data_IF_834317393791
#
_entry.id   IF_834317393791
#
_cell.length_a   1.000
_cell.length_b   1.000
_cell.length_c   1.000
_cell.angle_alpha   90.00
_cell.angle_beta   90.00
_cell.angle_gamma   90.00
#
_symmetry.space_group_name_H-M   'P 1'
#
loop_
_entity.id
_entity.type
_entity.pdbx_description
1 polymer ?
#
# COMPACT_ATOMS: atom_id res chain seq x y z
N UNK A 1 -29.68 -32.62 44.63
CA UNK A 1 -28.96 -32.03 45.31
C UNK A 1 -27.52 -31.67 44.87
N UNK A 2 -27.27 -31.14 44.64
CA UNK A 2 -27.77 -30.46 43.35
C UNK A 2 -26.11 -29.37 42.43
N UNK A 3 -26.03 -30.18 41.31
CA UNK A 3 -24.85 -29.38 40.73
C UNK A 3 -24.80 -28.23 40.19
N UNK A 4 -26.42 -27.65 40.25
CA UNK A 4 -27.13 -26.27 39.51
C UNK A 4 -26.54 -25.58 40.44
N UNK A 5 -25.31 -25.15 41.85
CA UNK A 5 -25.28 -24.29 42.56
C UNK A 5 -23.54 -24.15 42.37
N UNK A 6 -22.68 -24.94 41.51
CA UNK A 6 -21.33 -24.65 41.31
C UNK A 6 -20.95 -23.70 40.01
N UNK A 7 -22.17 -23.28 38.84
CA UNK A 7 -22.42 -23.12 37.53
C UNK A 7 -22.91 -21.68 37.90
N UNK A 8 -23.41 -21.15 39.15
CA UNK A 8 -24.14 -19.58 39.42
C UNK A 8 -22.51 -19.33 40.32
N UNK A 9 -22.07 -19.54 40.76
CA UNK A 9 -20.64 -19.41 41.35
C UNK A 9 -19.80 -18.83 40.47
N UNK A 10 -19.52 -19.81 39.56
CA UNK A 10 -18.38 -19.25 38.46
C UNK A 10 -18.93 -17.85 37.73
N UNK A 11 -20.58 -17.89 37.38
CA UNK A 11 -20.84 -16.64 36.69
C UNK A 11 -20.50 -15.73 37.34
N UNK A 12 -21.28 -15.86 38.96
CA UNK A 12 -20.60 -14.60 39.59
C UNK A 12 -19.38 -14.29 39.55
N UNK A 13 -18.87 -14.87 39.28
CA UNK A 13 -16.99 -14.05 39.66
C UNK A 13 -16.76 -13.57 38.33
N UNK A 14 -17.40 -14.08 37.59
CA UNK A 14 -16.95 -13.32 36.22
C UNK A 14 -17.62 -12.11 35.91
N UNK A 15 -18.60 -11.68 36.72
CA UNK A 15 -19.41 -10.63 36.27
C UNK A 15 -19.04 -9.43 37.33
N UNK A 16 -17.93 -9.95 38.33
CA UNK A 16 -17.49 -8.88 39.59
C UNK A 16 -16.64 -8.68 38.98
N UNK A 17 -15.25 -9.40 38.42
CA UNK A 17 -14.00 -9.09 37.63
C UNK A 17 -14.40 -8.19 36.55
N UNK A 18 -15.25 -8.54 35.98
CA UNK A 18 -15.17 -7.30 34.88
C UNK A 18 -16.11 -5.51 35.34
N UNK A 19 -16.89 -5.67 36.29
CA UNK A 19 -17.39 -4.70 36.83
C UNK A 19 -15.96 -3.69 37.49
N UNK A 20 -15.14 -4.30 38.08
CA UNK A 20 -13.87 -3.80 38.92
C UNK A 20 -13.31 -3.07 37.32
N UNK A 21 -12.83 -3.80 36.23
CA UNK A 21 -12.06 -3.44 35.68
C UNK A 21 -12.83 -2.43 34.52
N UNK A 22 -14.17 -2.33 34.66
CA UNK A 22 -14.68 -0.81 33.75
C UNK A 22 -14.85 0.52 34.89
N UNK A 23 -14.81 0.07 36.28
CA UNK A 23 -14.50 1.24 37.43
C UNK A 23 -13.13 1.94 37.04
N UNK A 24 -12.04 1.61 37.01
CA UNK A 24 -10.67 1.48 37.20
C UNK A 24 -10.71 2.45 35.89
N UNK A 25 -11.27 2.41 35.14
CA UNK A 25 -10.63 2.79 33.50
C UNK A 25 -11.22 4.23 33.78
N UNK A 26 -12.85 4.24 33.80
CA UNK A 26 -13.41 5.62 34.19
C UNK A 26 -12.64 6.78 34.96
N UNK A 27 -12.07 6.18 36.05
CA UNK A 27 -11.69 7.48 36.93
C UNK A 27 -10.29 7.46 36.80
N UNK A 28 -9.91 6.61 36.16
CA UNK A 28 -8.45 7.61 35.29
C UNK A 28 -8.58 8.20 33.49
N UNK A 29 -9.60 8.69 33.42
CA UNK A 29 -9.42 9.48 32.08
C UNK A 29 -10.16 10.28 32.71
N UNK A 30 -10.89 10.52 33.74
CA UNK A 30 -11.42 11.82 34.37
C UNK A 30 -10.63 12.26 35.13
N UNK A 31 -9.19 11.93 35.63
CA UNK A 31 -7.97 12.62 36.26
C UNK A 31 -7.36 13.18 34.98
N UNK A 32 -7.05 12.38 33.89
CA UNK A 32 -6.62 13.18 32.89
C UNK A 32 -7.00 14.38 32.22
N UNK A 33 -8.24 14.57 32.37
CA UNK A 33 -9.18 15.56 31.83
C UNK A 33 -9.30 16.61 32.66
N UNK A 34 -9.27 16.16 34.07
CA UNK A 34 -9.76 17.29 34.91
C UNK A 34 -8.02 18.07 35.14
N UNK A 35 -6.71 17.29 34.68
CA UNK A 35 -5.27 18.21 35.08
C UNK A 35 -4.89 18.47 33.97
N UNK A 36 -5.75 18.61 32.35
CA UNK A 36 -5.67 19.26 31.22
C UNK A 36 -6.42 20.41 31.53
N UNK A 37 -7.70 20.57 32.18
CA UNK A 37 -8.39 21.69 32.36
C UNK A 37 -8.31 22.98 33.42
N UNK A 38 -7.63 22.93 34.15
CA UNK A 38 -7.30 23.80 34.96
C UNK A 38 -5.96 24.78 34.70
N UNK A 39 -5.21 24.44 33.69
CA UNK A 39 -3.68 25.00 32.74
C UNK A 39 -4.41 25.82 31.81
N UNK A 40 -5.37 26.60 32.35
CA UNK A 40 -5.84 28.08 31.44
C UNK A 40 -6.62 29.05 31.49
N UNK A 41 -6.13 29.85 32.57
CA UNK A 41 -6.56 31.90 32.10
C UNK A 41 -5.43 32.20 33.00
N UNK A 42 -4.60 33.09 31.95
CA UNK A 42 -4.48 34.34 32.10
C UNK A 42 -3.26 34.83 30.89
N UNK A 43 -3.91 35.44 30.42
CA UNK A 43 -3.38 36.15 28.68
C UNK A 43 -2.74 37.06 29.69
N UNK A 44 -0.87 36.96 28.92
CA UNK A 44 -0.39 37.97 27.79
C UNK A 44 1.13 38.13 28.65
N UNK A 45 1.65 37.57 27.38
CA UNK A 45 2.94 37.87 27.06
C UNK A 45 3.16 37.04 25.50
N UNK A 46 3.57 38.15 24.87
CA UNK A 46 3.11 37.78 22.80
C UNK A 46 4.95 36.98 22.55
N UNK A 47 4.47 36.54 21.57
CA UNK A 47 5.45 36.55 20.13
C UNK A 47 6.16 35.39 20.69
N UNK A 48 6.48 34.34 21.35
CA UNK A 48 7.33 33.07 21.03
C UNK A 48 6.83 31.98 21.64
N UNK A 49 5.26 31.66 21.48
CA UNK A 49 5.11 30.71 22.39
C UNK A 49 3.96 29.61 20.93
N UNK A 50 3.82 30.83 19.75
CA UNK A 50 3.24 29.67 19.05
C UNK A 50 4.32 28.29 18.00
N UNK A 51 5.37 28.42 18.49
CA UNK A 51 6.59 27.50 17.79
C UNK A 51 6.68 26.34 18.85
N UNK A 52 6.21 26.50 19.98
CA UNK A 52 6.82 25.63 20.84
C UNK A 52 5.37 24.03 20.89
N UNK A 53 3.96 24.21 20.96
CA UNK A 53 2.68 24.18 21.09
C UNK A 53 2.81 22.73 19.40
N UNK A 54 3.55 23.72 17.88
CA UNK A 54 2.90 23.35 17.19
C UNK A 54 4.12 21.57 16.94
N UNK A 55 5.56 21.34 17.42
CA UNK A 55 6.52 21.19 17.22
C UNK A 55 6.08 19.48 18.75
N UNK A 56 5.68 20.24 19.66
CA UNK A 56 5.25 18.98 20.40
C UNK A 56 3.91 18.09 20.00
N UNK A 57 3.04 18.81 19.49
CA UNK A 57 1.79 17.74 19.57
C UNK A 57 2.13 17.05 17.87
N UNK A 58 3.14 17.08 17.09
CA UNK A 58 3.96 16.13 16.02
C UNK A 58 4.65 15.29 16.51
N UNK A 59 5.40 15.29 17.71
CA UNK A 59 6.47 14.75 18.54
C UNK A 59 4.98 13.62 19.38
N UNK A 60 4.20 13.89 19.75
CA UNK A 60 3.49 13.11 20.83
C UNK A 60 2.85 12.08 19.55
N UNK A 61 2.06 12.41 18.47
CA UNK A 61 1.54 11.52 17.60
C UNK A 61 2.53 10.38 17.13
N UNK A 62 3.87 10.81 16.40
CA UNK A 62 5.00 10.01 16.35
C UNK A 62 5.24 8.50 17.45
N UNK A 63 5.05 9.03 18.62
CA UNK A 63 5.32 8.60 19.85
C UNK A 63 4.23 7.45 20.13
N UNK A 64 3.63 7.75 20.36
CA UNK A 64 2.14 6.77 20.43
C UNK A 64 2.00 5.81 19.30
N UNK A 65 2.43 6.26 17.82
CA UNK A 65 2.38 4.95 16.56
C UNK A 65 3.38 4.02 16.79
N UNK A 66 4.55 4.63 17.76
CA UNK A 66 5.63 3.56 17.65
C UNK A 66 5.66 2.56 18.57
N UNK A 67 4.72 2.57 19.81
CA UNK A 67 4.59 1.47 21.12
C UNK A 67 3.63 0.42 20.17
N UNK A 68 2.26 0.90 19.39
CA UNK A 68 1.32 -0.44 19.01
C UNK A 68 2.20 -1.14 18.45
N UNK A 69 3.04 -1.24 17.29
CA UNK A 69 3.81 -1.89 16.53
C UNK A 69 4.33 -2.78 17.22
N UNK A 70 4.76 -2.77 18.59
CA UNK A 70 5.58 -4.66 19.38
C UNK A 70 4.84 -4.79 19.91
N UNK A 71 3.85 -4.58 20.32
CA UNK A 71 2.68 -5.05 21.11
C UNK A 71 1.89 -5.90 20.01
N UNK A 72 1.71 -5.87 19.08
CA UNK A 72 1.00 -6.74 18.50
C UNK A 72 2.17 -8.26 17.87
N UNK A 73 3.07 -8.86 18.27
CA UNK A 73 4.14 -9.54 18.13
C UNK A 73 4.31 -10.53 19.21
N UNK A 74 3.20 -10.75 20.33
CA UNK A 74 3.38 -11.69 21.47
C UNK A 74 2.11 -11.97 22.12
N UNK A 75 1.08 -11.47 21.37
CA UNK A 75 0.10 -11.68 22.19
C UNK A 75 -0.80 -12.31 21.36
N UNK A 76 -0.78 -13.07 20.61
CA UNK A 76 -1.36 -13.77 19.60
C UNK A 76 -1.25 -15.35 19.01
N UNK A 77 -0.45 -15.71 20.06
CA UNK A 77 -0.08 -17.53 19.70
C UNK A 77 -1.29 -18.22 20.80
N UNK A 78 -2.58 -18.70 20.33
CA UNK A 78 -3.10 -19.53 20.50
C UNK A 78 -2.72 -20.67 19.52
N UNK A 79 -2.76 -22.33 20.23
CA UNK A 79 -2.58 -23.18 19.05
C UNK A 79 -3.62 -23.62 18.25
N UNK A 80 -3.62 -22.81 16.76
CA UNK A 80 -5.24 -23.61 16.17
C UNK A 80 -4.60 -24.93 15.40
N UNK A 81 -4.97 -25.75 15.27
CA UNK A 81 -5.65 -27.27 15.08
C UNK A 81 -4.72 -27.34 13.70
N UNK A 82 -3.91 -27.95 13.16
CA UNK A 82 -3.01 -28.26 11.78
C UNK A 82 -4.37 -28.94 10.71
N UNK A 83 -5.24 -27.78 9.71
CA UNK A 83 -5.68 -28.51 9.22
C UNK A 83 -6.93 -27.89 8.58
N UNK A 84 -6.19 -26.89 7.30
CA UNK A 84 -6.52 -25.60 5.98
C UNK A 84 -5.14 -25.34 5.83
N UNK A 85 -4.80 -26.27 4.41
CA UNK A 85 -3.89 -26.23 3.63
C UNK A 85 -3.57 -24.30 3.76
N UNK A 86 -2.90 -23.52 3.98
CA UNK A 86 -2.76 -21.73 3.90
C UNK A 86 -1.16 -22.17 2.70
N UNK A 87 -2.33 -22.55 1.73
CA UNK A 87 -1.13 -22.19 0.38
C UNK A 87 0.02 -20.84 0.57
N UNK A 88 1.27 -21.33 0.94
CA UNK A 88 2.18 -20.50 0.90
C UNK A 88 2.86 -19.61 0.04
N UNK A 89 1.74 -18.81 0.33
CA UNK A 89 2.62 -17.33 -0.56
C UNK A 89 3.91 -17.37 -1.19
N UNK A 90 4.41 -17.97 -2.36
CA UNK A 90 5.77 -17.81 -2.26
C UNK A 90 5.74 -16.43 -3.34
N UNK A 91 6.85 -15.57 -2.40
CA UNK A 91 7.11 -14.25 -2.79
C UNK A 91 7.81 -14.50 -3.83
N UNK A 92 7.59 -14.16 -4.74
CA UNK A 92 8.49 -14.31 -6.41
C UNK A 92 8.68 -12.57 -6.26
N UNK A 93 9.97 -12.40 -7.37
CA UNK A 93 10.10 -11.24 -7.90
C UNK A 93 9.14 -11.25 -9.36
N UNK A 94 8.46 -10.35 -9.67
CA UNK A 94 8.02 -10.03 -10.85
C UNK A 94 7.90 -9.18 -11.11
N UNK A 95 8.43 -8.90 -12.67
CA UNK A 95 8.21 -7.81 -13.75
C UNK A 95 7.74 -7.61 -14.64
N UNK A 96 6.82 -7.05 -14.86
CA UNK A 96 5.84 -6.42 -15.66
C UNK A 96 6.46 -5.15 -16.75
N UNK A 97 6.75 -5.55 -18.21
CA UNK A 97 7.13 -5.12 -19.06
C UNK A 97 5.77 -4.68 -19.73
N UNK A 98 5.84 -2.92 -20.08
CA UNK A 98 4.61 -2.36 -20.81
C UNK A 98 5.34 -1.94 -21.58
N UNK A 99 5.01 -2.64 -22.65
CA UNK A 99 4.74 -1.82 -24.27
C UNK A 99 3.73 -0.90 -25.28
N UNK A 100 4.11 0.29 -25.50
CA UNK A 100 3.10 0.61 -26.42
C UNK A 100 3.72 1.58 -27.43
N UNK A 101 3.09 2.39 -28.70
CA UNK A 101 3.32 3.15 -29.49
C UNK A 101 3.12 4.31 -28.76
N UNK A 102 1.61 4.75 -28.53
CA UNK A 102 0.86 5.63 -27.74
C UNK A 102 1.83 6.22 -26.42
N UNK A 103 2.54 7.24 -25.65
CA UNK A 103 3.20 7.47 -24.75
C UNK A 103 1.66 7.68 -23.69
N UNK A 104 1.05 8.60 -23.85
CA UNK A 104 -0.18 8.83 -22.84
C UNK A 104 -0.56 8.11 -22.25
N UNK A 105 -1.05 6.32 -23.19
CA UNK A 105 -1.93 5.32 -22.60
C UNK A 105 -1.00 4.90 -21.77
N UNK A 106 0.37 4.73 -22.15
CA UNK A 106 0.94 3.75 -21.64
C UNK A 106 1.48 4.88 -20.05
N UNK A 107 1.39 5.78 -20.28
CA UNK A 107 1.16 6.60 -18.88
C UNK A 107 0.37 6.61 -17.91
N UNK A 108 -0.84 6.54 -18.06
CA UNK A 108 -1.82 6.42 -17.37
C UNK A 108 -2.02 4.94 -17.07
N UNK A 109 -1.47 3.93 -17.57
CA UNK A 109 -1.86 2.36 -16.94
C UNK A 109 -0.69 2.33 -16.37
N UNK A 110 0.64 3.00 -16.65
CA UNK A 110 1.45 2.67 -15.79
C UNK A 110 1.47 3.33 -14.36
N UNK A 111 0.79 4.73 -13.85
CA UNK A 111 0.53 5.05 -13.04
C UNK A 111 -1.21 4.03 -12.13
N UNK A 112 -1.84 3.99 -13.06
CA UNK A 112 -3.01 2.74 -12.15
C UNK A 112 -2.35 1.98 -12.04
N UNK A 113 -1.14 1.17 -12.71
CA UNK A 113 -0.98 -0.13 -11.98
C UNK A 113 0.04 0.25 -10.70
N UNK A 114 0.84 1.67 -10.54
CA UNK A 114 1.40 1.52 -9.23
C UNK A 114 0.29 2.41 -8.44
N UNK A 115 -0.56 2.58 -8.85
CA UNK A 115 -1.72 2.89 -7.45
C UNK A 115 -2.59 1.62 -7.01
N UNK A 116 -2.68 0.73 -7.71
CA UNK A 116 -3.22 -0.55 -7.27
C UNK A 116 -2.49 -1.25 -6.45
N UNK A 117 -0.96 -1.31 -7.07
CA UNK A 117 -0.41 -1.70 -6.17
C UNK A 117 0.10 -1.15 -4.65
N UNK A 118 0.11 0.12 -5.02
CA UNK A 118 -0.19 0.97 -3.28
C UNK A 118 -1.26 0.22 -2.59
N UNK A 119 -2.61 0.51 -2.96
CA UNK A 119 -4.00 -0.09 -2.68
C UNK A 119 -3.48 -1.20 -1.74
N UNK A 120 -3.16 -2.07 -2.57
CA UNK A 120 -2.71 -3.66 -1.38
C UNK A 120 -1.54 -3.98 -1.26
N UNK A 121 -1.41 -2.42 -0.60
CA UNK A 121 0.19 -2.91 0.20
C UNK A 121 1.58 -3.68 -0.09
N UNK A 122 1.58 -3.49 -1.50
CA UNK A 122 2.51 -4.37 -1.98
C UNK A 122 3.88 -3.60 -1.85
N UNK A 123 5.41 -4.17 -2.44
CA UNK A 123 6.20 -3.65 -2.21
C UNK A 123 6.70 -3.10 -3.79
N UNK A 124 6.67 -2.14 -4.37
CA UNK A 124 6.83 -1.47 -5.51
C UNK A 124 8.04 -1.31 -5.75
N UNK A 125 8.53 -1.68 -6.68
CA UNK A 125 9.92 -0.50 -7.32
C UNK A 125 9.09 0.15 -8.19
N UNK A 126 9.39 1.68 -8.41
CA UNK A 126 8.55 2.26 -9.43
C UNK A 126 9.00 2.25 -11.10
N UNK A 127 8.59 2.83 -11.58
CA UNK A 127 8.24 2.74 -13.23
C UNK A 127 9.23 3.14 -13.70
N UNK A 128 10.89 2.20 -14.00
CA UNK A 128 11.50 2.47 -15.23
C UNK A 128 11.37 2.64 -16.40
N UNK A 129 12.05 3.42 -16.67
CA UNK A 129 11.61 4.03 -18.24
C UNK A 129 12.87 3.45 -18.77
N UNK A 130 12.92 2.88 -20.24
CA UNK A 130 13.55 2.27 -20.65
C UNK A 130 13.56 3.09 -22.12
N UNK A 131 14.78 3.40 -22.28
CA UNK A 131 15.01 4.02 -23.82
C UNK A 131 13.85 3.80 -24.96
N UNK A 132 13.63 4.95 -25.73
CA UNK A 132 12.75 4.80 -26.76
C UNK A 132 13.33 3.98 -28.69
N UNK A 133 13.23 2.84 -28.69
CA UNK A 133 13.55 2.24 -29.56
C UNK A 133 12.77 3.00 -30.78
N UNK A 134 13.95 3.72 -31.98
CA UNK A 134 12.99 4.08 -33.24
C UNK A 134 13.35 3.25 -34.18
N UNK A 135 12.31 3.03 -34.85
CA UNK A 135 12.75 2.02 -36.27
C UNK A 135 12.16 3.31 -37.68
N UNK A 136 13.20 3.10 -38.08
CA UNK A 136 13.48 3.93 -39.61
C UNK A 136 13.13 3.50 -40.59
N UNK A 137 12.30 3.39 -41.40
CA UNK A 137 11.84 3.21 -43.09
C UNK A 137 12.14 4.05 -43.99
N UNK A 138 12.93 3.91 -44.91
CA UNK A 138 12.91 5.16 -46.11
C UNK A 138 12.93 4.04 -47.45
N UNK A 139 11.77 4.33 -47.92
CA UNK A 139 11.51 3.90 -49.37
C UNK A 139 11.51 5.06 -50.39
N UNK A 140 11.33 4.98 -51.71
CA UNK A 140 11.26 5.84 -52.61
C UNK A 140 9.67 5.59 -52.82
N UNK A 141 9.41 7.10 -53.02
CA UNK A 141 7.45 7.38 -52.85
C UNK A 141 7.19 6.65 -54.54
N UNK A 142 7.91 6.58 -55.43
CA UNK A 142 7.71 6.52 -56.93
C UNK A 142 7.90 4.58 -56.97
N UNK A 143 6.56 4.06 -57.14
CA UNK A 143 7.14 2.61 -57.13
C UNK A 143 7.89 1.57 -58.35
N UNK A 144 7.94 2.64 -59.85
CA UNK A 144 8.33 2.05 -60.66
C UNK A 144 9.57 2.75 -61.51
N UNK A 145 10.30 3.53 -60.79
CA UNK A 145 11.73 3.89 -60.07
C UNK A 145 11.58 5.33 -61.55
N UNK A 146 10.51 5.35 -62.53
CA UNK A 146 10.97 6.66 -63.36
C UNK A 146 10.38 7.80 -62.51
N UNK A 147 10.99 8.88 -62.58
CA UNK A 147 10.42 10.51 -61.96
C UNK A 147 11.51 10.78 -61.07
N UNK A 148 11.23 11.95 -60.17
CA UNK A 148 12.16 12.63 -59.51
C UNK A 148 12.70 11.63 -58.11
N UNK A 149 13.81 11.80 -57.63
CA UNK A 149 14.12 10.69 -56.38
C UNK A 149 14.05 11.19 -55.40
N UNK A 150 12.75 11.42 -54.85
CA UNK A 150 11.79 11.51 -53.48
C UNK A 150 11.83 10.13 -52.86
N UNK A 151 12.29 10.81 -51.73
CA UNK A 151 12.37 9.76 -50.34
C UNK A 151 11.15 9.82 -49.67
N UNK A 152 10.58 9.20 -49.05
CA UNK A 152 9.71 9.00 -48.14
C UNK A 152 10.82 8.44 -46.50
N UNK A 153 10.85 8.76 -45.60
CA UNK A 153 11.16 8.75 -44.25
C UNK A 153 10.09 8.72 -42.99
N UNK A 154 9.95 7.09 -42.94
CA UNK A 154 9.01 6.54 -42.00
C UNK A 154 9.75 6.18 -40.48
N UNK A 155 8.85 6.95 -39.35
CA UNK A 155 9.88 6.52 -38.13
C UNK A 155 8.27 5.79 -37.05
N UNK A 156 8.68 4.50 -36.57
CA UNK A 156 7.78 4.06 -35.14
C UNK A 156 8.49 4.40 -34.17
N UNK A 157 7.85 4.75 -33.13
CA UNK A 157 8.99 4.79 -31.90
C UNK A 157 7.30 4.19 -31.10
N UNK A 158 8.60 2.84 -29.98
CA UNK A 158 7.86 1.78 -29.56
C UNK A 158 9.07 2.47 -27.89
N UNK A 159 7.87 2.87 -26.99
CA UNK A 159 7.83 3.43 -25.56
C UNK A 159 7.66 2.00 -24.77
N UNK A 160 9.16 1.91 -23.95
CA UNK A 160 9.11 0.74 -23.08
C UNK A 160 9.26 0.75 -21.45
N UNK A 161 8.18 0.38 -20.55
CA UNK A 161 8.32 0.74 -19.37
C UNK A 161 8.73 -0.62 -18.60
N UNK A 162 9.49 -0.55 -17.36
CA UNK A 162 9.64 -2.05 -15.93
C UNK A 162 9.04 -1.48 -15.04
N UNK A 163 8.21 -2.48 -14.63
CA UNK A 163 7.92 -2.13 -13.42
C UNK A 163 8.60 -3.18 -12.54
N UNK A 164 8.68 -3.46 -10.98
CA UNK A 164 9.03 -4.44 -10.59
C UNK A 164 8.00 -4.63 -9.29
N UNK A 165 7.78 -5.58 -8.62
CA UNK A 165 6.82 -6.14 -7.56
C UNK A 165 7.16 -7.28 -6.99
N UNK A 166 7.20 -7.29 -5.61
CA UNK A 166 7.54 -8.80 -4.66
C UNK A 166 5.65 -8.81 -4.25
N UNK A 167 5.70 -9.82 -4.69
CA UNK A 167 4.20 -10.54 -4.11
C UNK A 167 4.04 -11.92 -4.53
N UNK A 168 3.13 -12.72 -4.53
CA UNK A 168 2.63 -13.94 -4.99
C UNK A 168 2.17 -13.68 -6.81
N UNK A 169 2.02 -14.38 -7.92
CA UNK A 169 1.62 -14.00 -9.38
C UNK A 169 0.04 -13.78 -8.82
N UNK A 170 -0.73 -15.00 -8.27
CA UNK A 170 -1.81 -14.67 -8.54
C UNK A 170 -2.74 -13.36 -8.36
N UNK A 171 -2.17 -12.42 -7.12
CA UNK A 171 -1.93 -10.85 -7.38
C UNK A 171 -2.07 -10.21 -8.04
N UNK A 172 -0.56 -10.31 -8.93
CA UNK A 172 -0.47 -9.22 -9.97
C UNK A 172 -0.95 -9.89 -11.07
N UNK A 173 -1.75 -11.28 -11.76
CA UNK A 173 -2.57 -11.58 -12.38
C UNK A 173 -4.06 -10.71 -12.52
N UNK A 174 -4.25 -10.79 -11.34
CA UNK A 174 -5.75 -9.73 -10.73
C UNK A 174 -5.55 -8.01 -10.98
N UNK A 175 -4.55 -7.54 -10.94
CA UNK A 175 -4.16 -6.37 -10.90
C UNK A 175 -4.26 -5.82 -12.65
N UNK A 176 -2.90 -6.57 -12.95
CA UNK A 176 -3.10 -6.47 -14.51
C UNK A 176 -4.67 -6.63 -15.91
N UNK A 177 -4.91 -7.35 -14.65
CA UNK A 177 -6.36 -7.02 -16.01
C UNK A 177 -7.77 -6.41 -15.97
N UNK A 178 -7.13 -5.44 -14.99
CA UNK A 178 -8.57 -4.45 -14.70
C UNK A 178 -8.22 -3.47 -15.65
N UNK A 179 -6.22 -3.26 -16.03
CA UNK A 179 -6.18 -1.80 -16.58
C UNK A 179 -5.40 -2.12 -17.92
N UNK A 180 -5.95 -3.12 -18.73
CA UNK A 180 -5.81 -3.26 -19.83
C UNK A 180 -6.77 -2.01 -21.11
N UNK A 181 -5.51 -1.08 -21.18
CA UNK A 181 -6.01 -0.23 -22.26
C UNK A 181 -5.75 -0.66 -23.76
N UNK A 182 -6.75 -0.13 -24.53
CA UNK A 182 -6.38 -0.72 -26.10
C UNK A 182 -5.11 0.07 -26.60
N UNK A 183 -3.91 -0.92 -26.96
CA UNK A 183 -2.60 -0.67 -27.95
C UNK A 183 -1.58 -0.46 -26.78
N UNK A 184 -2.04 -0.70 -25.43
CA UNK A 184 -0.72 -1.14 -24.25
C UNK A 184 -0.40 -2.59 -24.52
N UNK A 185 0.20 -3.36 -25.13
CA UNK A 185 0.63 -4.91 -24.63
C UNK A 185 1.68 -4.83 -23.39
N UNK A 186 0.97 -5.82 -22.48
CA UNK A 186 1.74 -6.43 -20.92
C UNK A 186 2.29 -7.72 -21.18
N UNK A 187 3.75 -7.77 -20.67
CA UNK A 187 4.15 -9.00 -20.19
C UNK A 187 4.85 -9.17 -18.75
N UNK A 188 4.38 -10.13 -18.07
CA UNK A 188 4.66 -10.87 -17.16
C UNK A 188 5.92 -11.98 -16.79
N UNK A 189 7.01 -11.46 -16.31
CA UNK A 189 8.33 -12.55 -15.99
C UNK A 189 8.33 -12.98 -15.02
N UNK A 190 8.19 -13.65 -14.67
CA UNK A 190 8.80 -14.41 -13.07
C UNK A 190 10.03 -14.46 -12.45
N UNK A 191 11.02 -14.22 -12.36
CA UNK A 191 12.00 -13.82 -11.67
C UNK A 191 12.55 -15.37 -11.32
N UNK A 192 12.14 -16.27 -11.24
CA UNK A 192 12.50 -17.72 -10.21
C UNK A 192 14.25 -17.02 -9.77
N UNK A 193 14.47 -17.14 -8.27
CA UNK A 193 15.87 -16.99 -7.99
C UNK A 193 16.43 -18.30 -8.37
#
# INVERSE_FOLDING_TARGET
MDGKIWISFFWLAQVTVAAIINLFNSAMLAFIVLTFAFRSRRSSETARFSQLRRTLQIAAVFAERKAEGKRMAYAAMKPTKPGLEESQEQIHKIRITLSSKNVKNLEKVCADLVRGAKDKRLRVKGPVRMPTKVLHITTRKSPCGEGTNTWDRFELRVHKRVIDLFSSPDVVKQITSITIEPGVEVEVTIADS
#
